data_IF_099549385382
#
_entry.id   IF_099549385382
#
_cell.length_a   1.000
_cell.length_b   1.000
_cell.length_c   1.000
_cell.angle_alpha   90.00
_cell.angle_beta   90.00
_cell.angle_gamma   90.00
#
_symmetry.space_group_name_H-M   'P 1'
#
loop_
_entity.id
_entity.type
_entity.pdbx_description
1 polymer ?
#
# COMPACT_ATOMS: atom_id res chain seq x y z
N UNK A 1 7.21 -12.85 -1.40
CA UNK A 1 7.64 -13.00 0.51
C UNK A 1 8.16 -11.17 0.84
N UNK A 2 6.82 -10.99 1.75
CA UNK A 2 7.54 -9.63 2.55
C UNK A 2 8.91 -8.96 2.53
N UNK A 3 9.64 -8.43 2.31
CA UNK A 3 11.03 -7.78 2.67
C UNK A 3 10.87 -6.73 4.01
N UNK A 4 11.64 -7.67 5.04
CA UNK A 4 11.56 -6.72 6.17
C UNK A 4 12.35 -5.35 6.49
N UNK A 5 13.21 -5.19 5.60
CA UNK A 5 14.01 -4.12 5.60
C UNK A 5 12.71 -2.95 4.98
N UNK A 6 12.59 -3.58 3.49
CA UNK A 6 11.51 -3.03 3.01
C UNK A 6 10.07 -2.53 3.43
N UNK A 7 9.88 -3.41 4.49
CA UNK A 7 8.78 -2.86 5.55
C UNK A 7 8.38 -2.42 6.52
N UNK A 8 10.17 -2.38 6.73
CA UNK A 8 10.19 -1.06 8.08
C UNK A 8 10.67 0.12 7.68
N UNK A 9 11.40 0.46 6.07
CA UNK A 9 11.59 1.89 5.57
C UNK A 9 10.00 2.09 5.19
N UNK A 10 8.77 1.02 4.80
CA UNK A 10 7.39 2.19 4.16
C UNK A 10 6.62 2.13 5.34
N UNK A 11 7.44 2.02 6.64
CA UNK A 11 6.77 1.81 8.22
C UNK A 11 6.98 3.42 8.50
N UNK A 12 8.48 3.57 8.64
CA UNK A 12 9.01 4.86 8.57
C UNK A 12 8.99 6.47 7.31
N UNK A 13 8.47 6.07 6.26
CA UNK A 13 7.96 6.83 5.58
C UNK A 13 6.64 7.30 6.11
N UNK A 14 5.36 6.25 6.13
CA UNK A 14 4.16 6.37 6.50
C UNK A 14 4.17 6.84 7.80
N UNK A 15 5.03 6.93 8.74
CA UNK A 15 4.98 7.79 10.33
C UNK A 15 5.19 9.00 9.77
N UNK A 16 5.48 9.88 9.06
CA UNK A 16 5.67 11.12 8.92
C UNK A 16 4.36 11.99 8.74
N UNK A 17 3.19 11.15 8.01
CA UNK A 17 1.95 11.95 8.22
C UNK A 17 1.07 10.45 8.81
N UNK A 18 1.46 10.49 10.48
CA UNK A 18 0.54 9.22 11.16
C UNK A 18 -0.64 9.04 10.96
N UNK A 19 -1.16 10.48 10.82
CA UNK A 19 -2.76 10.81 11.12
C UNK A 19 -3.07 10.11 9.52
N UNK A 20 -3.10 10.17 8.65
CA UNK A 20 -3.25 9.84 7.22
C UNK A 20 -2.87 8.62 6.66
N UNK A 21 -1.90 7.89 7.42
CA UNK A 21 -2.11 6.49 7.33
C UNK A 21 -1.90 5.78 8.47
N UNK A 22 -2.86 6.35 9.66
CA UNK A 22 -3.07 5.38 10.84
C UNK A 22 -3.70 4.03 10.85
N UNK A 23 -4.61 3.61 9.57
CA UNK A 23 -5.41 2.47 9.45
C UNK A 23 -4.18 1.54 8.79
N UNK A 24 -3.54 2.02 7.66
CA UNK A 24 -2.25 1.08 6.99
C UNK A 24 -1.10 0.90 8.14
N UNK A 25 -0.27 1.55 9.11
CA UNK A 25 0.19 1.36 10.02
C UNK A 25 0.25 0.95 10.99
N UNK A 26 -1.63 1.12 11.19
CA UNK A 26 -2.39 -0.34 12.33
C UNK A 26 -1.78 -1.86 11.75
N UNK A 27 -2.28 -2.26 10.20
CA UNK A 27 -2.34 -3.17 10.31
C UNK A 27 -0.80 -3.73 10.07
N UNK A 28 0.14 -3.15 9.81
CA UNK A 28 1.43 -3.49 9.70
C UNK A 28 1.91 -4.12 10.54
N UNK A 29 1.21 -3.08 11.87
CA UNK A 29 1.92 -3.67 13.38
C UNK A 29 0.75 -5.07 13.51
N UNK A 30 0.07 -5.10 13.64
CA UNK A 30 -0.93 -6.48 13.78
C UNK A 30 -0.66 -7.15 12.71
N UNK A 31 -0.81 -7.50 11.37
CA UNK A 31 0.08 -8.95 10.48
C UNK A 31 0.97 -8.13 9.80
N UNK A 32 2.22 -8.24 10.42
CA UNK A 32 3.34 -7.87 9.41
C UNK A 32 3.74 -9.23 8.46
N UNK A 33 3.59 -10.36 8.50
CA UNK A 33 3.82 -11.24 7.71
C UNK A 33 2.63 -11.30 6.56
N UNK A 34 1.61 -10.76 6.55
CA UNK A 34 -0.05 -10.65 5.71
C UNK A 34 0.49 -9.54 4.70
N UNK A 35 1.11 -8.52 5.21
CA UNK A 35 0.41 -7.68 4.26
C UNK A 35 2.02 -7.20 3.23
N UNK A 36 1.84 -7.64 1.81
CA UNK A 36 3.32 -7.63 1.07
C UNK A 36 3.60 -6.01 0.88
N UNK A 37 4.38 -6.02 1.24
CA UNK A 37 5.14 -4.55 1.23
C UNK A 37 6.11 -3.95 0.24
N UNK A 38 5.93 -3.35 -0.61
CA UNK A 38 7.08 -2.30 -1.73
C UNK A 38 6.98 -1.02 -0.47
N UNK A 39 8.53 -0.43 -1.36
CA UNK A 39 9.00 0.78 -0.57
C UNK A 39 9.50 1.21 -1.99
N UNK A 40 9.40 2.61 -2.49
CA UNK A 40 10.79 3.25 -3.21
C UNK A 40 10.93 4.63 -2.79
N UNK A 41 12.46 4.73 -3.00
CA UNK A 41 12.82 6.43 -2.81
C UNK A 41 13.55 6.26 -4.15
N UNK A 42 12.70 8.24 -4.51
CA UNK A 42 13.64 8.96 -5.44
C UNK A 42 14.24 10.07 -4.71
N UNK A 43 14.78 11.12 -5.40
CA UNK A 43 15.73 12.39 -4.98
C UNK A 43 14.21 13.19 -4.88
N UNK A 44 13.42 13.31 -5.47
CA UNK A 44 12.11 13.89 -4.87
C UNK A 44 11.22 13.01 -4.09
N UNK A 45 10.81 12.91 -3.28
CA UNK A 45 10.01 11.73 -2.03
C UNK A 45 10.76 10.25 -1.84
N UNK A 46 9.27 9.74 -1.88
CA UNK A 46 9.28 8.35 -1.28
C UNK A 46 7.74 7.76 -1.33
N UNK A 47 7.51 6.41 -2.13
CA UNK A 47 6.40 6.07 -1.82
C UNK A 47 6.22 4.82 -0.91
N UNK A 48 5.40 3.68 -0.48
CA UNK A 48 5.07 2.77 -0.13
C UNK A 48 3.34 1.96 -0.77
N UNK A 49 3.70 0.84 -1.08
CA UNK A 49 2.87 0.32 -1.92
C UNK A 49 2.15 -1.08 -0.80
N UNK A 50 1.16 -1.32 -0.14
CA UNK A 50 0.69 -2.31 0.62
C UNK A 50 -0.46 -2.91 -0.09
N UNK A 51 -0.09 -4.49 -0.17
CA UNK A 51 -1.37 -5.40 -0.95
C UNK A 51 -1.52 -6.10 0.19
N UNK A 52 -2.86 -5.90 0.74
CA UNK A 52 -3.42 -6.84 1.38
C UNK A 52 -4.34 -7.79 1.15
N UNK A 53 -4.08 -8.95 1.76
CA UNK A 53 -5.37 -10.25 1.31
C UNK A 53 -6.30 -9.84 1.36
N UNK A 54 -7.21 -9.80 0.88
CA UNK A 54 -8.67 -9.06 0.87
C UNK A 54 -9.47 -10.40 2.52
N UNK A 55 -8.84 -11.86 1.61
CA UNK A 55 -9.63 -12.70 2.92
C UNK A 55 -8.92 -13.15 4.25
N UNK A 56 -8.00 -12.18 4.00
CA UNK A 56 -7.39 -12.39 5.91
C UNK A 56 -7.74 -11.28 6.79
N UNK A 57 -8.26 -10.24 5.81
CA UNK A 57 -9.27 -8.93 7.20
C UNK A 57 -10.64 -9.13 6.95
N UNK A 58 -11.31 -9.26 8.02
CA UNK A 58 -12.47 -9.50 8.15
C UNK A 58 -13.64 -8.51 7.42
N UNK A 59 -13.16 -7.13 7.50
CA UNK A 59 -13.92 -6.15 7.13
C UNK A 59 -13.82 -6.24 5.23
N UNK A 60 -12.72 -6.40 4.82
CA UNK A 60 -12.54 -6.04 3.45
C UNK A 60 -13.44 -7.55 2.99
N UNK A 61 -12.89 -8.60 3.45
CA UNK A 61 -13.73 -9.90 2.82
C UNK A 61 -14.88 -9.66 3.20
N UNK A 62 -15.88 -8.92 4.14
CA UNK A 62 -17.66 -8.93 4.06
C UNK A 62 -17.81 -7.68 3.12
N UNK A 63 -17.20 -6.46 2.74
CA UNK A 63 -17.08 -5.41 2.10
C UNK A 63 -16.84 -5.76 0.65
N UNK A 64 -15.52 -6.36 0.27
CA UNK A 64 -15.62 -6.82 -1.12
C UNK A 64 -15.20 -8.17 -1.45
N UNK A 65 -16.73 -9.13 -1.03
CA UNK A 65 -16.51 -10.59 -1.30
C UNK A 65 -15.69 -11.02 -2.68
N UNK A 66 -15.70 -10.22 -3.81
CA UNK A 66 -14.64 -10.59 -5.20
C UNK A 66 -13.27 -10.40 -5.21
N UNK A 67 -12.97 -9.80 -4.16
CA UNK A 67 -11.65 -9.19 -4.57
C UNK A 67 -10.16 -9.60 -3.63
N UNK A 68 -9.67 -10.10 -4.61
CA UNK A 68 -8.34 -10.80 -3.87
C UNK A 68 -7.42 -9.87 -3.03
N UNK A 69 -7.09 -8.71 -3.66
CA UNK A 69 -6.54 -7.94 -2.79
C UNK A 69 -6.70 -6.50 -2.71
N UNK A 70 -6.79 -5.36 -1.50
CA UNK A 70 -6.87 -4.06 -1.32
C UNK A 70 -5.55 -3.62 -1.23
N UNK A 71 -5.12 -2.70 -2.51
CA UNK A 71 -4.48 -1.79 -2.95
C UNK A 71 -4.01 0.13 -1.98
N UNK A 72 -3.14 -0.23 -0.75
CA UNK A 72 -3.21 1.09 -1.17
C UNK A 72 -1.61 1.55 -1.31
N UNK A 73 -1.53 2.85 -1.73
CA UNK A 73 -0.58 3.53 -2.05
C UNK A 73 0.01 5.01 -1.45
N UNK A 74 0.58 5.24 -1.31
CA UNK A 74 1.01 6.50 -0.78
C UNK A 74 2.39 6.58 -0.98
N UNK A 75 2.04 8.34 -1.33
CA UNK A 75 3.63 8.56 -2.11
C UNK A 75 3.70 10.51 -1.85
N UNK A 76 4.99 10.44 -1.18
CA UNK A 76 5.11 12.34 -1.47
C UNK A 76 5.58 12.59 -2.73
N UNK A 77 5.98 11.69 -3.44
CA UNK A 77 6.29 11.94 -5.15
C UNK A 77 6.09 11.46 -5.96
N UNK A 78 5.48 11.93 -6.99
CA UNK A 78 4.67 11.08 -8.20
C UNK A 78 5.58 9.71 -8.53
N UNK A 79 7.32 10.18 -9.10
CA UNK A 79 8.04 9.19 -9.95
C UNK A 79 8.37 7.76 -8.82
N UNK A 80 8.44 8.04 -7.43
CA UNK A 80 8.40 7.25 -6.59
C UNK A 80 7.07 5.82 -6.73
N UNK A 81 5.84 6.94 -6.68
CA UNK A 81 4.35 6.09 -7.01
C UNK A 81 4.81 5.36 -7.95
N UNK A 82 4.80 5.45 -9.28
CA UNK A 82 5.34 4.92 -10.78
C UNK A 82 6.24 4.04 -10.47
N UNK A 83 7.15 4.48 -9.73
CA UNK A 83 8.57 2.71 -9.83
C UNK A 83 7.84 1.50 -9.23
N UNK A 84 6.48 1.71 -8.27
CA UNK A 84 5.81 0.69 -8.09
C UNK A 84 4.84 0.06 -8.41
N UNK A 85 4.27 0.97 -9.38
CA UNK A 85 3.19 0.47 -10.41
C UNK A 85 3.39 -1.45 -10.91
N UNK A 86 4.52 -1.41 -10.92
CA UNK A 86 4.80 -2.75 -11.73
C UNK A 86 4.79 -3.91 -10.70
N UNK A 87 4.61 -3.29 -9.62
CA UNK A 87 4.51 -4.48 -8.50
C UNK A 87 2.88 -5.05 -8.13
N UNK A 88 2.12 -4.19 -8.79
CA UNK A 88 0.84 -4.10 -8.67
C UNK A 88 0.24 -5.53 -9.85
N UNK A 89 0.05 -6.95 -9.04
CA UNK A 89 -0.66 -7.50 -10.27
C UNK A 89 -1.78 -7.12 -10.83
N UNK A 90 -1.66 -7.37 -12.52
CA UNK A 90 -2.94 -7.35 -13.26
C UNK A 90 -3.94 -8.40 -13.42
N UNK A 91 -3.72 -9.71 -13.14
CA UNK A 91 -4.54 -10.86 -13.21
C UNK A 91 -5.28 -11.37 -11.74
N UNK A 92 -5.36 -9.58 -11.20
CA UNK A 92 -6.68 -9.85 -9.68
C UNK A 92 -7.48 -8.78 -9.35
N UNK A 93 -8.59 -9.44 -9.15
CA UNK A 93 -9.57 -8.36 -8.47
C UNK A 93 -9.08 -7.10 -7.49
N UNK A 94 -8.53 -6.14 -7.70
CA UNK A 94 -8.42 -4.86 -6.97
C UNK A 94 -9.10 -4.10 -6.18
N UNK A 95 -8.93 -3.62 -5.05
CA UNK A 95 -9.61 -2.25 -4.57
C UNK A 95 -8.59 -1.74 -4.45
N UNK A 96 -8.25 -0.07 -4.53
CA UNK A 96 -7.73 0.76 -4.73
C UNK A 96 -8.25 1.79 -3.29
N UNK A 97 -7.52 1.99 -2.46
CA UNK A 97 -8.28 2.69 -1.42
C UNK A 97 -6.65 4.03 -1.28
N UNK A 98 -7.08 4.57 -1.45
CA UNK A 98 -6.25 6.38 -1.92
C UNK A 98 -6.35 7.46 -1.36
N UNK A 99 -5.18 7.75 -0.84
CA UNK A 99 -5.80 9.04 -0.18
C UNK A 99 -5.16 10.39 -1.06
N UNK A 100 -4.60 10.38 -2.04
CA UNK A 100 -4.16 11.08 -2.49
C UNK A 100 -4.60 11.33 -3.96
N UNK A 101 -5.28 12.41 -4.65
CA UNK A 101 -5.81 12.75 -5.97
C UNK A 101 -4.67 12.64 -6.65
N UNK A 102 -3.32 12.92 -6.73
CA UNK A 102 -2.87 12.69 -7.96
C UNK A 102 -1.97 11.36 -8.17
N UNK A 103 -1.77 10.64 -6.75
CA UNK A 103 -2.00 9.12 -7.05
C UNK A 103 -3.25 8.75 -7.71
N UNK A 104 -4.35 9.01 -7.06
CA UNK A 104 -5.35 8.31 -8.57
C UNK A 104 -5.41 8.45 -9.68
N UNK A 105 -5.05 9.90 -10.24
CA UNK A 105 -5.04 10.45 -11.20
C UNK A 105 -3.61 9.49 -12.35
N UNK A 106 -3.10 8.96 -11.63
CA UNK A 106 -1.90 8.00 -11.71
C UNK A 106 -2.16 6.68 -12.41
N UNK A 107 -3.48 6.20 -11.92
CA UNK A 107 -4.16 4.90 -11.73
C UNK A 107 -5.60 4.87 -12.91
N UNK A 108 -6.08 6.10 -13.41
CA UNK A 108 -7.28 6.05 -13.94
C UNK A 108 -6.72 6.03 -15.61
#
# INVERSE_FOLDING_TARGET
>A
MTNTFEQQQAIEFLQQDTLRNIVPLKMLTAHPKRIQTHYAATSGGAAALLLFPTATFAYDRATYPDSDLIVILSASALDAAQALLAQIPRDRKLIFKLMDPAVQALLA
#
